data_IF_583204790856
#
_entry.id   IF_583204790856
#
_cell.length_a   1.000
_cell.length_b   1.000
_cell.length_c   1.000
_cell.angle_alpha   90.00
_cell.angle_beta   90.00
_cell.angle_gamma   90.00
#
_symmetry.space_group_name_H-M   'P 1'
#
loop_
_entity.id
_entity.type
_entity.pdbx_description
1 polymer ?
#
# COMPACT_ATOMS: atom_id res chain seq x y z
N UNK A 1 32.55 43.00 2.27
CA UNK A 1 32.14 42.22 3.31
C UNK A 1 31.36 42.21 4.35
N UNK A 2 30.25 42.08 4.51
CA UNK A 2 29.51 42.75 5.52
C UNK A 2 27.72 42.24 5.76
N UNK A 3 27.58 41.31 6.69
CA UNK A 3 26.44 40.98 7.03
C UNK A 3 25.31 41.86 6.62
N UNK A 4 24.20 40.97 6.21
CA UNK A 4 22.46 40.87 6.19
C UNK A 4 22.24 40.08 6.86
N UNK A 5 22.32 39.84 7.81
CA UNK A 5 20.68 38.99 8.46
C UNK A 5 19.92 39.55 8.58
N UNK A 6 18.50 38.71 8.76
CA UNK A 6 17.17 39.40 9.11
C UNK A 6 16.31 39.96 7.93
N UNK A 7 14.93 39.55 8.62
CA UNK A 7 13.80 39.37 7.38
C UNK A 7 13.49 38.36 6.32
N UNK A 8 12.82 37.61 6.65
CA UNK A 8 11.25 37.37 6.85
C UNK A 8 10.90 35.62 7.61
N UNK A 9 10.81 35.93 8.59
CA UNK A 9 9.89 34.89 9.32
C UNK A 9 8.60 35.17 8.47
N UNK A 10 7.88 33.73 8.42
CA UNK A 10 6.51 33.78 8.40
C UNK A 10 5.78 34.17 7.24
N UNK A 11 5.49 33.64 6.07
CA UNK A 11 4.70 33.11 5.07
C UNK A 11 4.27 31.67 5.31
N UNK A 12 3.05 30.99 6.14
CA UNK A 12 2.07 30.13 5.48
C UNK A 12 2.54 29.96 4.02
N UNK A 13 1.59 28.57 3.61
CA UNK A 13 0.77 27.49 4.48
C UNK A 13 1.02 26.25 3.31
N UNK A 14 0.60 24.93 4.03
CA UNK A 14 -0.24 24.49 3.65
C UNK A 14 0.55 23.86 1.86
N UNK A 15 0.91 22.87 1.58
CA UNK A 15 1.13 21.61 0.88
C UNK A 15 2.43 21.03 0.73
N UNK A 16 2.61 20.36 1.52
CA UNK A 16 3.99 19.21 1.80
C UNK A 16 3.28 18.33 2.87
N UNK A 17 1.72 17.61 2.62
CA UNK A 17 1.83 16.87 2.71
C UNK A 17 3.12 15.57 1.88
N UNK A 18 3.91 15.65 2.27
CA UNK A 18 5.09 14.54 1.52
C UNK A 18 4.44 13.59 2.43
N UNK A 19 3.94 12.58 2.19
CA UNK A 19 3.96 11.38 2.13
C UNK A 19 5.34 10.58 1.44
N UNK A 20 6.30 10.80 3.01
CA UNK A 20 7.39 10.46 2.88
C UNK A 20 7.09 8.93 2.44
N UNK A 21 7.88 8.43 1.73
CA UNK A 21 7.67 6.70 1.42
C UNK A 21 8.02 6.46 2.40
N UNK A 22 7.27 5.52 3.38
CA UNK A 22 7.92 4.93 4.88
C UNK A 22 8.40 3.77 4.32
N UNK A 23 9.54 3.92 3.61
CA UNK A 23 10.74 3.04 3.33
C UNK A 23 11.68 3.56 3.30
N UNK A 24 12.13 3.96 4.16
CA UNK A 24 13.42 4.63 5.05
C UNK A 24 13.51 4.22 6.58
N UNK A 25 14.22 3.51 7.04
CA UNK A 25 14.29 3.51 8.37
C UNK A 25 13.62 3.58 9.60
N UNK A 26 12.02 3.24 9.52
CA UNK A 26 11.25 2.85 10.15
C UNK A 26 10.82 1.26 10.39
N UNK A 27 11.27 0.71 11.62
CA UNK A 27 10.65 -0.49 12.11
C UNK A 27 9.17 -0.86 11.38
N UNK A 28 8.68 -1.57 10.67
CA UNK A 28 7.62 -2.11 10.70
C UNK A 28 6.48 -2.40 11.34
N UNK A 29 5.53 -2.19 11.64
CA UNK A 29 4.17 -1.66 12.61
C UNK A 29 2.86 -2.32 11.66
N UNK A 30 2.34 -2.62 13.42
CA UNK A 30 1.28 -3.66 12.81
C UNK A 30 0.11 -2.70 11.96
N UNK A 31 0.35 -1.89 11.94
CA UNK A 31 -0.92 -1.00 11.38
C UNK A 31 -0.42 -1.03 10.43
N UNK A 32 0.48 -1.04 9.47
CA UNK A 32 1.41 -0.88 8.21
C UNK A 32 0.75 -2.24 7.46
N UNK A 33 1.31 -3.29 8.55
CA UNK A 33 0.44 -4.53 8.00
C UNK A 33 -0.81 -4.95 7.79
N UNK A 34 -1.35 -4.32 8.43
CA UNK A 34 -2.80 -3.98 8.58
C UNK A 34 -3.09 -3.79 7.22
N UNK A 35 -2.56 -2.46 6.76
CA UNK A 35 -3.20 -1.68 6.00
C UNK A 35 -3.04 -1.93 4.66
N UNK A 36 -1.71 -2.82 4.73
CA UNK A 36 -0.97 -3.35 3.55
C UNK A 36 -2.26 -4.35 2.99
N UNK A 37 -2.71 -5.11 3.93
CA UNK A 37 -3.28 -6.47 3.78
C UNK A 37 -4.89 -6.24 3.59
N UNK A 38 -5.14 -5.04 4.34
CA UNK A 38 -6.47 -4.54 3.46
C UNK A 38 -6.46 -3.94 2.03
N UNK A 39 -4.85 -3.11 1.37
CA UNK A 39 -5.65 -3.01 0.20
C UNK A 39 -5.22 -4.20 -0.68
N UNK A 40 -4.35 -5.39 -0.66
CA UNK A 40 -4.37 -6.85 -1.00
C UNK A 40 -5.89 -7.13 -0.95
N UNK A 41 -6.49 -7.46 -0.07
CA UNK A 41 -7.98 -7.72 -0.08
C UNK A 41 -8.96 -6.96 -0.75
N UNK A 42 -8.84 -5.22 -0.26
CA UNK A 42 -9.87 -5.01 -1.32
C UNK A 42 -9.44 -5.10 -3.05
N UNK A 43 -8.05 -5.05 -3.30
CA UNK A 43 -8.15 -5.40 -4.68
C UNK A 43 -8.23 -6.59 -5.41
N UNK A 44 -8.42 -7.89 -4.52
CA UNK A 44 -8.87 -9.08 -4.91
C UNK A 44 -10.40 -9.21 -5.19
N UNK A 45 -11.29 -8.32 -3.72
CA UNK A 45 -12.49 -8.07 -3.70
C UNK A 45 -12.82 -7.30 -4.98
N UNK A 46 -12.54 -6.64 -5.80
CA UNK A 46 -12.53 -5.75 -6.65
C UNK A 46 -12.60 -6.69 -7.99
N UNK A 47 -11.23 -7.63 -8.07
CA UNK A 47 -11.33 -8.34 -9.45
C UNK A 47 -12.54 -9.41 -9.45
N UNK A 48 -12.80 -9.81 -8.27
CA UNK A 48 -13.66 -10.58 -8.42
C UNK A 48 -15.49 -10.26 -8.76
N UNK A 49 -15.21 -8.54 -8.09
CA UNK A 49 -16.81 -8.29 -8.64
C UNK A 49 -16.55 -7.78 -9.95
N UNK A 50 -15.60 -7.33 -10.60
CA UNK A 50 -15.48 -7.38 -11.90
C UNK A 50 -15.10 -8.45 -12.98
N UNK A 51 -15.12 -9.80 -12.36
CA UNK A 51 -15.23 -10.81 -13.01
C UNK A 51 -16.81 -11.34 -13.29
N UNK A 52 -17.52 -10.97 -12.26
CA UNK A 52 -19.17 -11.24 -11.83
C UNK A 52 -19.39 -10.45 -13.00
N UNK A 53 -19.38 -9.09 -12.84
CA UNK A 53 -19.64 -7.95 -13.92
C UNK A 53 -19.61 -8.41 -15.62
N UNK A 54 -18.86 -8.53 -15.63
CA UNK A 54 -18.42 -9.37 -17.25
C UNK A 54 -18.95 -10.39 -17.78
N UNK A 55 -19.18 -10.90 -16.43
CA UNK A 55 -19.68 -12.68 -16.93
C UNK A 55 -21.14 -12.55 -16.94
N UNK A 56 -21.71 -11.00 -16.59
CA UNK A 56 -23.14 -11.24 -16.55
C UNK A 56 -23.52 -10.11 -17.88
N UNK A 57 -22.67 -8.67 -18.11
CA UNK A 57 -22.21 -7.86 -19.61
C UNK A 57 -22.24 -9.18 -20.55
N UNK A 58 -21.42 -10.29 -20.27
CA UNK A 58 -21.44 -11.04 -21.56
C UNK A 58 -23.32 -12.10 -22.02
N UNK A 59 -23.57 -12.46 -20.97
CA UNK A 59 -25.18 -13.10 -20.96
C UNK A 59 -25.95 -12.11 -21.08
N UNK A 60 -26.03 -10.87 -20.99
CA UNK A 60 -26.97 -9.80 -21.38
C UNK A 60 -26.36 -9.54 -22.73
N UNK A 61 -25.28 -10.04 -23.83
CA UNK A 61 -25.30 -9.89 -24.95
C UNK A 61 -24.59 -8.40 -25.14
N UNK A 62 -24.18 -7.86 -24.46
CA UNK A 62 -22.96 -6.87 -24.42
C UNK A 62 -21.38 -6.89 -24.49
N UNK A 63 -21.06 -7.43 -25.32
CA UNK A 63 -19.44 -7.52 -24.95
C UNK A 63 -18.77 -6.12 -24.72
N UNK A 64 -18.89 -4.82 -25.57
CA UNK A 64 -18.58 -3.91 -25.12
C UNK A 64 -18.38 -3.29 -23.67
N UNK A 65 -19.40 -3.66 -22.93
CA UNK A 65 -19.92 -3.64 -21.59
C UNK A 65 -18.67 -4.61 -20.90
N UNK A 66 -18.80 -5.92 -21.51
CA UNK A 66 -17.87 -6.73 -20.98
C UNK A 66 -16.26 -6.34 -21.22
N UNK A 67 -15.96 -6.00 -22.11
CA UNK A 67 -14.67 -5.68 -22.69
C UNK A 67 -13.92 -4.21 -21.58
N UNK A 68 -14.88 -3.67 -21.06
CA UNK A 68 -14.42 -2.64 -19.89
C UNK A 68 -14.32 -3.26 -18.98
N UNK A 69 -15.40 -4.32 -18.22
CA UNK A 69 -14.79 -4.80 -17.16
C UNK A 69 -13.92 -5.83 -17.19
N UNK A 70 -13.64 -6.45 -18.37
CA UNK A 70 -12.22 -7.24 -18.24
C UNK A 70 -11.06 -6.57 -18.32
N UNK A 71 -10.81 -4.98 -18.38
CA UNK A 71 -10.04 -4.45 -18.42
C UNK A 71 -9.43 -4.01 -17.02
N UNK A 72 -10.92 -3.87 -16.39
CA UNK A 72 -10.57 -3.30 -15.09
C UNK A 72 -10.16 -4.48 -14.38
N UNK A 73 -10.94 -5.76 -14.44
CA UNK A 73 -10.82 -7.14 -13.81
C UNK A 73 -8.62 -6.85 -13.84
N UNK A 74 -8.01 -6.97 -15.15
CA UNK A 74 -6.50 -7.13 -15.27
C UNK A 74 -6.04 -6.05 -14.45
N UNK A 75 -6.36 -4.91 -14.45
CA UNK A 75 -6.14 -3.98 -13.45
C UNK A 75 -6.10 -3.96 -11.96
N UNK A 76 -6.93 -4.58 -11.50
CA UNK A 76 -6.94 -5.54 -10.33
C UNK A 76 -6.34 -6.43 -9.65
N UNK A 77 -6.44 -7.67 -10.67
CA UNK A 77 -5.48 -8.64 -10.66
C UNK A 77 -3.73 -7.92 -10.56
N UNK A 78 -3.09 -7.39 -11.81
CA UNK A 78 -2.35 -6.57 -11.41
C UNK A 78 -1.71 -6.38 -10.16
N UNK A 79 -2.64 -5.10 -9.90
CA UNK A 79 -2.64 -4.64 -8.41
C UNK A 79 -2.53 -5.47 -7.35
N UNK A 80 -3.44 -6.51 -7.26
CA UNK A 80 -3.20 -7.27 -5.91
C UNK A 80 -2.27 -8.46 -6.27
N UNK A 81 -1.83 -8.85 -7.27
CA UNK A 81 -0.44 -9.53 -7.49
C UNK A 81 1.10 -9.10 -6.76
N UNK A 82 0.94 -7.49 -7.15
CA UNK A 82 2.07 -6.41 -6.55
C UNK A 82 1.94 -6.16 -5.21
N UNK A 83 1.24 -5.64 -4.67
CA UNK A 83 0.41 -6.34 -3.16
C UNK A 83 0.53 -7.11 -2.58
N UNK A 84 0.14 -7.96 -2.62
CA UNK A 84 0.35 -9.67 -1.84
C UNK A 84 1.83 -9.72 -1.77
N UNK A 85 2.49 -9.52 -3.22
CA UNK A 85 3.87 -9.97 -3.06
C UNK A 85 4.44 -9.09 -1.82
N UNK A 86 4.50 -7.63 -2.07
CA UNK A 86 4.61 -6.90 -1.14
C UNK A 86 4.16 -6.85 0.53
N UNK A 87 2.88 -7.47 0.71
CA UNK A 87 3.03 -7.96 1.77
C UNK A 87 3.32 -9.08 2.15
N UNK A 88 3.47 -10.25 1.12
CA UNK A 88 4.27 -11.14 2.09
C UNK A 88 5.75 -10.81 1.92
N UNK A 89 6.65 -10.06 1.66
CA UNK A 89 8.03 -9.55 1.69
C UNK A 89 7.86 -8.76 3.37
N UNK A 90 6.70 -8.00 3.50
CA UNK A 90 6.41 -7.63 5.19
C UNK A 90 6.46 -8.13 6.19
N UNK A 91 5.33 -9.38 6.10
CA UNK A 91 5.45 -9.91 7.01
C UNK A 91 6.77 -10.93 7.20
N UNK A 92 7.96 -11.34 6.33
CA UNK A 92 9.16 -11.98 6.30
C UNK A 92 9.73 -10.90 7.54
N UNK A 93 9.82 -9.54 6.79
CA UNK A 93 10.83 -8.08 7.51
C UNK A 93 10.36 -8.40 8.74
N UNK A 94 9.17 -8.37 9.19
CA UNK A 94 8.33 -8.31 10.73
C UNK A 94 8.82 -9.35 11.49
N UNK A 95 8.89 -10.69 11.22
CA UNK A 95 9.15 -11.87 11.43
C UNK A 95 10.15 -11.49 11.94
N UNK A 96 11.57 -11.40 11.08
CA UNK A 96 12.86 -11.22 11.53
C UNK A 96 13.02 -9.94 12.14
N UNK A 97 12.30 -8.97 12.06
CA UNK A 97 12.49 -7.80 13.58
C UNK A 97 12.04 -8.50 14.61
N UNK A 98 10.88 -9.32 14.92
CA UNK A 98 10.72 -9.92 16.20
C UNK A 98 11.84 -11.03 16.39
N UNK A 99 11.87 -11.73 15.90
CA UNK A 99 13.58 -12.52 16.32
C UNK A 99 14.98 -11.74 16.73
N UNK A 100 14.80 -10.69 16.37
CA UNK A 100 16.04 -9.65 16.81
C UNK A 100 15.97 -9.03 17.91
N UNK A 101 14.76 -8.41 18.12
CA UNK A 101 13.87 -8.06 19.36
C UNK A 101 13.93 -9.02 20.57
N UNK A 102 13.80 -10.13 20.36
CA UNK A 102 13.61 -11.25 21.07
C UNK A 102 15.30 -11.87 21.77
N UNK A 103 15.91 -11.46 20.38
CA UNK A 103 17.61 -11.53 20.89
C UNK A 103 18.56 -11.41 22.00
N UNK A 104 17.93 -9.80 21.68
CA UNK A 104 18.40 -8.59 22.29
C UNK A 104 17.82 -8.19 23.56
N UNK A 105 16.45 -9.30 24.19
CA UNK A 105 16.38 -9.02 25.79
C UNK A 105 17.37 -9.69 26.32
N UNK A 106 17.58 -9.56 27.43
CA UNK A 106 18.72 -10.37 28.69
C UNK A 106 17.81 -11.21 29.02
N UNK A 107 18.36 -12.55 29.47
CA UNK A 107 17.44 -13.43 30.54
C UNK A 107 17.31 -12.92 31.63
N UNK A 108 15.82 -12.79 31.95
CA UNK A 108 15.57 -12.26 33.18
C UNK A 108 15.94 -13.23 34.20
N UNK A 109 17.10 -12.76 35.17
CA UNK A 109 17.32 -13.46 36.19
C UNK A 109 16.38 -13.72 37.49
#
# INVERSE_FOLDING_TARGET
>A
MTKFLCCILTALALTGACLAPASAQGRLTSAQLEELRAKVEFQRDSYHRYDTAEQEAMAQGSPERAAVFHQAKQKAYDAYVGLNAEYQKAQMERREQQRRDAAQKPPER
#
